data_IF_680516972739
#
_entry.id   IF_680516972739
#
_cell.length_a   1.000
_cell.length_b   1.000
_cell.length_c   1.000
_cell.angle_alpha   90.00
_cell.angle_beta   90.00
_cell.angle_gamma   90.00
#
_symmetry.space_group_name_H-M   'P 1'
#
loop_
_entity.id
_entity.type
_entity.pdbx_description
1 polymer ?
#
# COMPACT_ATOMS: atom_id res chain seq x y z
N UNK A 1 16.31 7.98 20.74
CA UNK A 1 15.47 7.56 19.79
C UNK A 1 15.32 6.94 19.09
N UNK A 2 14.16 5.85 19.45
CA UNK A 2 14.27 4.53 18.42
C UNK A 2 13.65 4.53 17.24
N UNK A 3 14.25 3.58 16.00
CA UNK A 3 13.79 3.89 14.69
C UNK A 3 12.13 3.02 15.03
N UNK A 4 12.14 2.59 15.62
CA UNK A 4 10.80 1.94 15.92
C UNK A 4 9.39 2.65 16.08
N UNK A 5 10.04 4.13 16.88
CA UNK A 5 8.81 5.27 17.48
C UNK A 5 8.28 6.35 16.38
N UNK A 6 9.11 6.14 15.36
CA UNK A 6 8.79 7.05 13.95
C UNK A 6 7.74 6.26 13.52
N UNK A 7 6.55 6.64 12.97
CA UNK A 7 5.93 5.79 12.24
C UNK A 7 5.94 6.37 11.01
N UNK A 8 7.47 6.33 9.87
CA UNK A 8 8.10 6.81 9.26
C UNK A 8 7.34 6.09 7.60
N UNK A 9 6.48 7.44 7.20
CA UNK A 9 5.96 6.91 6.45
C UNK A 9 6.98 6.13 5.09
N UNK A 10 5.91 5.15 4.51
CA UNK A 10 6.82 4.05 3.38
C UNK A 10 7.03 5.36 2.54
N UNK A 11 6.89 6.26 2.19
CA UNK A 11 7.32 7.50 1.83
C UNK A 11 8.41 8.30 2.37
N UNK A 12 9.41 8.75 2.62
CA UNK A 12 9.95 10.06 3.25
C UNK A 12 9.54 10.94 2.60
N UNK A 13 8.90 11.86 2.88
CA UNK A 13 8.59 13.05 2.38
C UNK A 13 9.19 13.96 1.74
N UNK A 14 9.96 14.00 0.57
CA UNK A 14 10.82 15.43 0.52
C UNK A 14 10.34 16.58 1.29
N UNK A 15 11.63 17.52 1.66
CA UNK A 15 11.01 18.17 2.86
C UNK A 15 10.31 19.44 1.60
N UNK A 16 10.02 19.24 0.48
CA UNK A 16 9.17 19.89 -0.24
C UNK A 16 7.84 19.66 -0.80
N UNK A 17 7.50 18.53 -0.62
CA UNK A 17 6.51 17.66 -0.40
C UNK A 17 5.46 17.46 1.36
N UNK A 18 5.69 17.44 2.00
CA UNK A 18 5.43 17.54 3.36
C UNK A 18 4.73 18.94 3.60
N UNK A 19 4.49 20.00 2.71
CA UNK A 19 3.82 21.70 2.66
C UNK A 19 2.95 21.38 1.89
N UNK A 20 2.44 20.71 0.98
CA UNK A 20 1.61 20.47 0.14
C UNK A 20 0.32 19.30 0.40
N UNK A 21 1.18 18.39 0.66
CA UNK A 21 0.05 17.04 0.83
C UNK A 21 -0.78 17.15 2.33
N UNK A 22 -0.23 18.02 3.22
CA UNK A 22 -1.22 18.08 4.15
C UNK A 22 -2.27 18.33 3.83
N UNK A 23 -3.02 19.32 2.94
CA UNK A 23 -4.42 20.35 2.73
C UNK A 23 -4.96 19.53 1.15
N UNK A 24 -4.18 18.80 0.28
CA UNK A 24 -4.25 18.39 -0.86
C UNK A 24 -4.56 16.63 -0.88
N UNK A 25 -5.98 16.21 -0.26
CA UNK A 25 -6.03 14.97 -0.67
C UNK A 25 -6.10 14.50 -2.56
N UNK A 26 -5.42 12.92 -2.57
CA UNK A 26 -5.88 12.57 -3.16
C UNK A 26 -5.25 13.00 -4.77
N UNK A 27 -4.26 13.76 -4.33
CA UNK A 27 -3.98 14.31 -6.07
C UNK A 27 -2.89 13.37 -6.41
N UNK A 28 -2.43 13.43 -8.27
CA UNK A 28 -1.64 12.33 -9.06
C UNK A 28 -0.59 12.42 -8.62
N UNK A 29 -0.12 11.49 -7.54
CA UNK A 29 1.56 10.88 -7.15
C UNK A 29 1.69 10.58 -8.26
N UNK A 30 3.04 11.06 -8.10
CA UNK A 30 4.45 11.25 -9.43
C UNK A 30 4.36 9.69 -9.26
N UNK A 31 4.38 8.43 -10.20
CA UNK A 31 4.19 7.24 -10.42
C UNK A 31 5.70 6.97 -9.79
N UNK A 32 5.82 5.86 -9.12
CA UNK A 32 6.66 5.22 -8.88
C UNK A 32 7.77 4.56 -9.74
N UNK A 33 8.68 4.14 -9.57
CA UNK A 33 9.76 3.41 -10.76
C UNK A 33 9.05 2.29 -10.95
N UNK A 34 8.56 1.09 -10.31
CA UNK A 34 7.72 -0.11 -10.67
C UNK A 34 6.73 0.37 -11.87
N UNK A 35 6.06 1.27 -11.72
CA UNK A 35 4.77 1.89 -12.35
C UNK A 35 4.70 2.43 -13.52
N UNK A 36 6.54 3.13 -13.69
CA UNK A 36 6.70 3.35 -15.18
C UNK A 36 7.51 2.68 -15.90
N UNK A 37 8.16 1.72 -15.08
CA UNK A 37 8.52 0.11 -15.82
C UNK A 37 7.45 -0.52 -16.05
N UNK A 38 6.64 -0.56 -15.75
CA UNK A 38 5.36 -1.10 -15.92
C UNK A 38 4.94 -0.78 -16.93
N UNK A 39 4.55 0.69 -17.06
CA UNK A 39 3.69 1.22 -18.52
C UNK A 39 4.59 1.55 -19.15
N UNK A 40 5.55 1.55 -19.21
CA UNK A 40 6.46 0.92 -20.32
C UNK A 40 6.31 0.08 -20.94
N UNK A 41 6.63 -0.97 -20.28
CA UNK A 41 6.41 -2.45 -20.69
C UNK A 41 5.04 -2.56 -22.29
N UNK A 42 3.81 -2.22 -21.12
CA UNK A 42 2.43 -2.22 -21.54
C UNK A 42 2.68 -1.29 -22.79
N UNK A 43 3.26 -0.19 -22.81
CA UNK A 43 3.09 0.66 -24.27
C UNK A 43 4.16 -0.13 -25.49
N UNK A 44 5.35 -0.55 -24.98
CA UNK A 44 5.94 -1.84 -25.56
C UNK A 44 5.28 -2.82 -26.46
N UNK A 45 4.54 -3.53 -25.65
CA UNK A 45 3.53 -4.54 -26.21
C UNK A 45 2.43 -3.76 -27.00
N UNK A 46 2.27 -2.51 -26.76
CA UNK A 46 0.94 -1.98 -27.81
C UNK A 46 1.96 -1.53 -28.97
N UNK A 47 2.67 -1.73 -29.37
CA UNK A 47 3.61 -0.94 -30.62
C UNK A 47 3.84 0.85 -30.38
N UNK A 48 4.36 0.78 -29.21
CA UNK A 48 4.42 2.78 -28.90
C UNK A 48 5.69 2.79 -28.56
N UNK A 49 6.88 2.52 -29.20
CA UNK A 49 8.30 2.58 -28.78
C UNK A 49 8.54 3.75 -27.79
N UNK A 50 8.51 4.87 -28.73
CA UNK A 50 8.10 6.28 -27.63
C UNK A 50 7.79 6.74 -26.94
N UNK A 51 6.34 6.35 -26.52
CA UNK A 51 5.72 6.17 -25.26
C UNK A 51 6.72 5.56 -24.30
N UNK A 52 6.89 4.40 -24.28
CA UNK A 52 7.50 3.06 -23.72
C UNK A 52 8.96 3.58 -23.27
N UNK A 53 9.89 4.42 -24.53
CA UNK A 53 11.23 4.72 -24.07
C UNK A 53 11.38 6.09 -23.42
N UNK A 54 10.21 7.29 -23.19
CA UNK A 54 10.06 8.17 -22.52
C UNK A 54 9.40 8.03 -21.14
N UNK A 55 8.66 7.04 -21.14
CA UNK A 55 8.45 6.67 -19.76
C UNK A 55 9.10 5.65 -18.87
N UNK A 56 10.42 4.76 -19.85
CA UNK A 56 11.60 4.06 -19.35
C UNK A 56 12.59 5.20 -18.59
N UNK A 57 12.66 5.95 -19.20
CA UNK A 57 13.56 7.37 -19.23
C UNK A 57 13.34 7.78 -17.67
N UNK A 58 11.93 8.02 -17.13
CA UNK A 58 11.32 8.68 -16.18
C UNK A 58 11.71 7.42 -15.18
N UNK A 59 11.71 6.31 -15.29
CA UNK A 59 11.90 5.25 -14.43
C UNK A 59 13.51 5.43 -14.18
N UNK A 60 14.20 5.76 -14.92
CA UNK A 60 15.84 5.21 -14.42
C UNK A 60 16.22 6.42 -13.83
N UNK A 61 15.69 7.70 -14.34
CA UNK A 61 15.58 9.21 -13.38
C UNK A 61 15.06 9.21 -12.05
N UNK A 62 14.02 8.38 -11.99
CA UNK A 62 14.06 7.79 -10.33
C UNK A 62 14.80 6.99 -10.00
N UNK A 63 15.45 6.44 -10.48
CA UNK A 63 16.97 5.53 -9.44
C UNK A 63 17.89 6.75 -8.94
N UNK A 64 18.14 7.68 -9.90
CA UNK A 64 18.95 8.76 -9.52
C UNK A 64 18.77 9.41 -8.25
N UNK A 65 17.05 9.45 -8.19
CA UNK A 65 16.75 10.71 -7.26
C UNK A 65 16.69 9.31 -5.97
N UNK A 66 16.36 8.24 -6.09
CA UNK A 66 16.35 7.21 -5.07
C UNK A 66 17.52 6.80 -3.90
N UNK A 67 18.60 7.00 -5.06
CA UNK A 67 19.66 6.56 -4.52
C UNK A 67 20.24 8.12 -3.99
N UNK A 68 19.91 9.08 -3.91
CA UNK A 68 20.59 10.10 -3.35
C UNK A 68 19.65 10.62 -2.09
N UNK A 69 18.31 10.24 -1.83
CA UNK A 69 17.34 10.38 -1.21
C UNK A 69 17.18 9.05 -0.19
N UNK A 70 17.69 7.90 -0.28
CA UNK A 70 17.08 6.55 -0.02
C UNK A 70 16.28 6.29 0.22
N UNK A 71 15.07 6.97 -0.43
CA UNK A 71 13.74 6.40 -0.53
C UNK A 71 13.44 4.75 -0.54
N UNK A 72 12.60 4.41 0.72
CA UNK A 72 11.97 3.13 1.03
C UNK A 72 11.49 2.32 -0.41
N UNK A 73 10.85 3.00 -0.27
CA UNK A 73 10.11 2.68 -1.97
C UNK A 73 10.63 2.57 -2.94
N UNK A 74 11.15 3.41 -3.81
CA UNK A 74 12.07 3.44 -4.91
C UNK A 74 13.19 2.27 -4.73
N UNK A 75 14.17 1.96 -3.72
CA UNK A 75 14.81 1.33 -3.16
C UNK A 75 14.49 0.19 -3.24
N UNK A 76 13.04 -0.21 -2.80
CA UNK A 76 12.38 -1.52 -2.81
C UNK A 76 12.18 -2.19 -4.11
N UNK A 77 11.77 -0.85 -4.99
CA UNK A 77 11.44 -0.71 -6.64
C UNK A 77 12.88 -1.08 -7.51
N UNK A 78 13.83 -0.96 -6.89
CA UNK A 78 15.10 -1.11 -7.74
C UNK A 78 15.95 -2.46 -7.37
N UNK A 79 15.62 -2.75 -6.07
CA UNK A 79 15.94 -3.90 -5.38
C UNK A 79 15.47 -5.17 -5.80
N UNK A 80 13.87 -5.11 -5.36
CA UNK A 80 13.10 -6.09 -5.76
C UNK A 80 12.05 -5.98 -6.65
N UNK A 81 11.33 -5.28 -6.60
CA UNK A 81 9.58 -5.24 -7.64
C UNK A 81 10.44 -5.55 -9.01
N UNK A 82 11.61 -4.03 -9.26
CA UNK A 82 11.47 -4.05 -10.62
C UNK A 82 12.49 -5.46 -11.26
N UNK A 83 13.18 -6.18 -10.84
CA UNK A 83 13.56 -7.43 -10.90
C UNK A 83 12.62 -8.49 -11.35
N UNK A 84 11.41 -8.76 -9.84
CA UNK A 84 10.70 -9.14 -10.19
C UNK A 84 9.56 -9.53 -10.86
N UNK A 85 9.27 -7.69 -11.66
CA UNK A 85 8.12 -7.77 -12.62
C UNK A 85 9.17 -8.40 -14.10
N UNK A 86 10.74 -7.76 -14.23
CA UNK A 86 10.95 -9.02 -15.47
C UNK A 86 11.45 -10.13 -15.31
N UNK A 87 11.04 -10.81 -14.34
CA UNK A 87 11.07 -12.33 -13.90
C UNK A 87 10.05 -12.75 -14.18
N UNK A 88 8.47 -12.13 -14.11
CA UNK A 88 7.31 -12.76 -13.64
C UNK A 88 6.85 -12.89 -15.90
N UNK A 89 7.13 -11.64 -16.56
CA UNK A 89 6.90 -11.30 -17.33
C UNK A 89 8.17 -11.94 -18.66
N UNK A 90 8.72 -12.22 -18.64
CA UNK A 90 10.21 -13.02 -19.04
C UNK A 90 10.65 -11.06 -20.02
N UNK A 91 11.16 -10.42 -19.32
CA UNK A 91 11.60 -9.04 -19.93
C UNK A 91 12.71 -9.17 -19.67
N UNK A 92 13.41 -10.10 -19.45
CA UNK A 92 15.10 -10.31 -19.37
C UNK A 92 16.43 -9.15 -19.94
N UNK A 93 16.20 -9.20 -20.78
CA UNK A 93 16.94 -7.87 -21.49
C UNK A 93 16.62 -6.53 -20.38
N UNK A 94 15.60 -6.13 -20.36
CA UNK A 94 15.06 -5.19 -19.60
C UNK A 94 15.88 -4.70 -18.61
N UNK A 95 15.88 -6.03 -17.72
CA UNK A 95 16.66 -6.56 -16.10
C UNK A 95 17.96 -6.37 -16.76
N UNK A 96 18.63 -6.71 -17.43
CA UNK A 96 20.00 -7.10 -17.84
C UNK A 96 20.35 -5.27 -18.13
N UNK A 97 19.57 -4.27 -18.62
CA UNK A 97 19.70 -2.86 -18.99
C UNK A 97 19.76 -2.34 -17.58
N UNK A 98 18.94 -2.51 -16.69
CA UNK A 98 18.30 -2.32 -15.37
C UNK A 98 19.34 -2.06 -15.04
N UNK A 99 20.07 -3.53 -14.44
CA UNK A 99 20.88 -3.83 -13.57
C UNK A 99 22.09 -3.10 -13.50
N UNK A 100 22.40 -3.28 -14.86
CA UNK A 100 23.95 -2.89 -15.15
C UNK A 100 23.94 -1.40 -14.66
N UNK A 101 22.63 -0.48 -14.99
CA UNK A 101 22.61 1.04 -15.15
C UNK A 101 22.40 1.17 -13.29
N UNK A 102 21.46 0.47 -12.61
CA UNK A 102 21.94 0.62 -11.38
C UNK A 102 23.12 0.25 -10.35
N UNK A 103 24.33 -0.50 -11.29
CA UNK A 103 25.12 -1.19 -10.82
C UNK A 103 25.81 0.40 -10.71
N UNK A 104 26.14 0.44 -12.27
CA UNK A 104 27.15 1.92 -12.69
C UNK A 104 26.96 2.82 -11.65
N UNK A 105 25.41 3.19 -11.61
CA UNK A 105 24.93 4.53 -10.83
C UNK A 105 25.33 4.46 -9.62
N UNK A 106 24.65 3.04 -8.47
CA UNK A 106 25.49 3.09 -7.35
C UNK A 106 27.15 2.54 -7.52
N UNK A 107 27.84 2.51 -8.67
CA UNK A 107 29.24 2.15 -7.92
C UNK A 107 29.72 3.54 -7.99
N UNK A 108 29.48 4.63 -9.06
CA UNK A 108 29.73 6.34 -9.72
C UNK A 108 29.36 6.78 -8.06
N UNK A 109 28.40 6.47 -7.40
CA UNK A 109 27.51 7.62 -6.30
C UNK A 109 27.63 7.31 -4.96
N UNK A 110 27.86 6.06 -4.74
CA UNK A 110 28.19 5.37 -3.53
C UNK A 110 29.27 5.04 -3.25
N UNK A 111 29.64 4.71 -2.27
CA UNK A 111 31.24 3.80 -1.82
C UNK A 111 30.85 2.47 -2.09
N UNK A 112 32.66 1.85 -2.68
CA UNK A 112 32.02 0.39 -3.05
C UNK A 112 31.81 -0.54 -1.79
N UNK A 113 31.79 -0.21 -1.09
CA UNK A 113 31.16 -0.76 0.81
C UNK A 113 29.87 -0.69 0.30
N UNK A 114 29.22 -0.16 0.18
CA UNK A 114 27.92 0.43 0.24
C UNK A 114 26.55 -0.70 -0.19
N UNK A 115 26.04 -1.19 1.04
CA UNK A 115 25.44 -2.24 0.49
C UNK A 115 24.19 -2.59 -0.73
N UNK A 116 24.08 -0.92 -1.12
CA UNK A 116 23.07 -0.75 -2.64
C UNK A 116 24.31 -1.18 -3.31
N UNK A 117 25.09 -0.84 -3.49
CA UNK A 117 26.49 -1.39 -4.91
C UNK A 117 26.37 -2.73 -4.76
N UNK A 118 26.49 -3.53 -3.58
CA UNK A 118 26.65 -5.39 -3.31
C UNK A 118 25.23 -5.28 -4.13
N UNK A 119 24.28 -4.75 -3.93
CA UNK A 119 22.78 -5.86 -4.45
C UNK A 119 22.54 -5.41 -5.79
N UNK A 120 22.83 -4.57 -6.18
CA UNK A 120 23.11 -4.19 -7.54
C UNK A 120 24.33 -4.58 -8.62
N UNK A 121 25.37 -4.68 -8.25
CA UNK A 121 26.37 -5.88 -8.67
C UNK A 121 26.25 -7.38 -8.63
N UNK A 122 25.19 -7.59 -7.52
CA UNK A 122 25.24 -9.00 -7.68
C UNK A 122 24.12 -9.19 -8.49
N UNK A 123 22.77 -8.84 -9.01
CA UNK A 123 21.88 -8.36 -9.61
C UNK A 123 22.39 -8.33 -11.11
N UNK A 124 23.35 -7.27 -11.32
CA UNK A 124 23.65 -7.22 -13.02
C UNK A 124 24.62 -8.39 -13.24
N UNK A 125 25.37 -9.24 -12.36
CA UNK A 125 26.28 -10.24 -12.42
C UNK A 125 24.83 -11.34 -13.19
N UNK A 126 24.04 -11.64 -12.19
CA UNK A 126 22.74 -12.49 -12.25
C UNK A 126 22.40 -12.10 -13.66
N UNK A 127 21.76 -11.15 -13.74
CA UNK A 127 20.94 -11.03 -15.02
C UNK A 127 21.87 -10.99 -16.29
N UNK A 128 22.93 -10.74 -16.51
CA UNK A 128 23.88 -10.33 -17.73
C UNK A 128 23.97 -11.61 -18.52
N UNK A 129 23.55 -13.10 -18.41
CA UNK A 129 23.39 -13.72 -19.43
C UNK A 129 22.03 -14.33 -19.14
N UNK A 130 21.19 -14.29 -19.91
CA UNK A 130 19.95 -15.16 -19.64
C UNK A 130 19.41 -16.55 -20.29
N UNK A 131 20.95 -16.99 -20.77
CA UNK A 131 21.03 -18.14 -22.03
C UNK A 131 21.33 -19.42 -21.36
N UNK A 132 21.75 -19.52 -20.19
CA UNK A 132 21.65 -20.68 -19.45
C UNK A 132 20.79 -21.09 -18.40
N UNK A 133 19.66 -22.29 -18.40
CA UNK A 133 18.95 -22.55 -17.32
C UNK A 133 19.06 -22.12 -15.69
N UNK A 134 20.79 -22.78 -15.61
CA UNK A 134 20.97 -22.28 -14.00
C UNK A 134 21.12 -21.05 -13.85
N UNK A 135 21.14 -20.60 -14.70
CA UNK A 135 21.40 -18.91 -14.16
C UNK A 135 19.81 -17.88 -13.95
N UNK A 136 19.06 -18.42 -14.73
CA UNK A 136 17.24 -18.30 -14.70
C UNK A 136 17.01 -18.53 -13.30
N UNK A 137 17.01 -19.44 -13.12
CA UNK A 137 16.76 -20.31 -11.35
C UNK A 137 17.91 -19.90 -10.26
N UNK A 138 18.85 -19.33 -10.68
CA UNK A 138 19.58 -18.75 -9.58
C UNK A 138 18.80 -17.02 -9.29
N UNK A 139 18.99 -16.37 -10.24
CA UNK A 139 18.49 -15.16 -10.39
C UNK A 139 16.32 -14.98 -9.46
N UNK A 140 16.05 -15.73 -10.10
CA UNK A 140 14.71 -16.06 -9.21
C UNK A 140 14.98 -16.69 -7.38
N UNK A 141 15.89 -17.58 -7.54
CA UNK A 141 16.18 -17.89 -6.07
C UNK A 141 16.44 -16.57 -5.17
N UNK A 142 17.34 -15.63 -5.64
CA UNK A 142 17.74 -14.13 -5.95
C UNK A 142 17.00 -13.34 -4.95
N UNK A 143 16.12 -13.67 -5.96
CA UNK A 143 14.67 -12.47 -5.91
C UNK A 143 13.23 -12.88 -4.99
N UNK A 144 13.55 -14.31 -4.86
CA UNK A 144 12.71 -14.97 -4.16
C UNK A 144 13.06 -14.81 -2.39
N UNK A 145 14.74 -15.13 -2.41
CA UNK A 145 15.14 -14.80 -1.15
C UNK A 145 15.41 -13.51 -0.70
N UNK A 146 15.37 -12.25 -1.22
CA UNK A 146 15.46 -11.19 -1.58
C UNK A 146 13.79 -10.71 -0.49
N UNK A 147 12.97 -11.13 -1.06
CA UNK A 147 11.91 -10.54 -0.69
C UNK A 147 11.23 -11.12 0.88
N UNK A 148 11.82 -12.54 1.39
CA UNK A 148 12.49 -13.12 2.41
C UNK A 148 13.20 -12.19 3.46
N UNK A 149 13.75 -11.59 3.17
CA UNK A 149 14.70 -11.14 3.71
C UNK A 149 14.22 -9.74 4.11
N UNK A 150 13.44 -9.16 3.11
CA UNK A 150 12.96 -7.91 3.74
C UNK A 150 11.96 -7.84 4.43
N UNK A 151 10.82 -9.15 4.30
CA UNK A 151 10.37 -9.05 5.21
C UNK A 151 10.39 -9.28 6.79
N UNK A 152 11.53 -10.29 6.96
CA UNK A 152 12.16 -10.63 7.76
C UNK A 152 12.90 -9.42 8.73
N UNK A 153 13.42 -8.38 7.65
CA UNK A 153 14.15 -7.36 8.15
C UNK A 153 13.06 -6.14 8.98
N UNK A 154 12.15 -5.97 8.04
CA UNK A 154 10.63 -5.20 8.38
C UNK A 154 10.14 -5.81 10.09
N UNK A 155 10.09 -7.01 10.04
CA UNK A 155 9.48 -7.49 11.19
C UNK A 155 10.44 -7.34 12.39
N UNK A 156 11.63 -7.50 12.61
CA UNK A 156 12.80 -7.02 13.41
C UNK A 156 13.12 -5.86 13.38
N UNK A 157 13.20 -5.04 12.81
CA UNK A 157 13.48 -3.62 13.19
C UNK A 157 11.91 -3.12 13.26
N UNK A 158 10.64 -3.02 12.86
CA UNK A 158 9.59 -2.26 12.79
C UNK A 158 8.37 -3.26 13.46
N UNK A 159 8.60 -4.48 13.65
CA UNK A 159 7.55 -5.11 14.94
C UNK A 159 6.74 -6.29 13.72
N UNK A 160 6.38 -7.37 14.17
CA UNK A 160 5.39 -8.16 13.44
C UNK A 160 4.10 -7.44 13.15
N UNK A 161 4.07 -6.68 13.72
CA UNK A 161 2.22 -6.41 13.84
C UNK A 161 2.22 -4.64 12.93
N UNK A 162 3.37 -4.33 12.78
CA UNK A 162 3.26 -3.19 11.91
C UNK A 162 3.03 -3.58 10.79
N UNK A 163 2.38 -2.31 10.27
CA UNK A 163 1.17 -2.07 9.32
C UNK A 163 2.16 -2.59 8.07
N UNK A 164 3.68 -2.10 7.81
CA UNK A 164 3.95 -2.16 6.68
C UNK A 164 4.46 -3.82 6.58
N UNK A 165 4.86 -3.92 7.85
CA UNK A 165 4.94 -5.17 8.14
C UNK A 165 3.91 -6.75 7.54
N UNK A 166 2.78 -6.17 7.76
CA UNK A 166 1.61 -7.05 7.08
C UNK A 166 1.55 -6.64 6.21
N UNK A 167 1.74 -5.62 5.53
CA UNK A 167 1.60 -5.40 3.80
C UNK A 167 2.91 -6.42 3.28
N UNK A 168 4.17 -5.94 3.09
CA UNK A 168 5.12 -7.27 2.79
C UNK A 168 4.77 -8.32 2.62
N UNK A 169 4.10 -9.10 3.75
CA UNK A 169 3.94 -10.37 4.54
C UNK A 169 2.97 -10.84 2.89
N UNK A 170 1.92 -9.47 2.76
CA UNK A 170 0.61 -10.31 1.93
C UNK A 170 1.12 -10.01 0.63
N UNK A 171 2.20 -9.12 0.29
CA UNK A 171 3.04 -9.04 -0.89
C UNK A 171 3.79 -10.71 -1.40
N UNK A 172 4.73 -10.96 -0.75
CA UNK A 172 5.10 -11.90 -0.51
C UNK A 172 4.33 -13.41 -0.76
N UNK A 173 3.14 -13.65 0.42
CA UNK A 173 2.23 -14.82 0.26
C UNK A 173 1.91 -14.79 -1.21
N UNK A 174 0.88 -13.18 -1.88
CA UNK A 174 0.37 -13.44 -2.93
C UNK A 174 1.32 -13.36 -4.31
N UNK A 175 2.17 -12.86 -4.18
CA UNK A 175 3.59 -12.78 -5.05
C UNK A 175 4.22 -13.97 -5.67
N UNK A 176 5.04 -14.70 -4.55
CA UNK A 176 6.21 -15.41 -4.62
C UNK A 176 5.47 -16.64 -3.59
N UNK A 177 5.16 -17.15 -2.43
CA UNK A 177 4.84 -17.94 -2.05
C UNK A 177 3.50 -18.11 -1.51
N UNK A 178 2.69 -18.66 -2.06
CA UNK A 178 1.26 -18.80 -1.37
C UNK A 178 1.20 -19.97 0.28
N UNK A 179 1.75 -20.82 -0.17
CA UNK A 179 1.65 -21.65 0.65
C UNK A 179 2.86 -21.43 2.02
N UNK A 180 3.60 -20.43 2.08
CA UNK A 180 4.24 -20.12 3.12
C UNK A 180 3.29 -20.29 4.69
N UNK A 181 3.93 -20.63 5.73
CA UNK A 181 3.49 -20.63 7.23
C UNK A 181 3.48 -19.18 7.41
N UNK A 182 3.98 -18.10 7.08
CA UNK A 182 3.37 -16.68 7.34
C UNK A 182 1.97 -16.40 6.87
N UNK A 183 1.35 -16.93 5.66
CA UNK A 183 -0.19 -16.94 5.81
C UNK A 183 -1.06 -17.26 6.29
N UNK A 184 -0.66 -18.29 7.12
CA UNK A 184 -1.98 -18.22 8.26
C UNK A 184 -1.81 -17.66 9.64
N UNK A 185 -0.97 -16.72 9.51
CA UNK A 185 -1.12 -15.62 10.89
C UNK A 185 -1.07 -14.37 10.49
N UNK A 186 -1.04 -13.90 8.71
CA UNK A 186 -1.60 -12.71 8.52
C UNK A 186 -2.35 -11.97 9.03
N UNK A 187 -4.03 -12.97 8.93
CA UNK A 187 -5.06 -11.83 9.19
C UNK A 187 -4.86 -11.63 10.65
N UNK A 188 -4.32 -12.79 11.67
CA UNK A 188 -4.36 -12.45 13.03
C UNK A 188 -3.37 -11.35 13.40
N UNK A 189 -2.34 -11.43 12.66
CA UNK A 189 -1.31 -9.70 12.93
C UNK A 189 -2.30 -8.52 12.40
N UNK A 190 -2.91 -8.47 11.49
CA UNK A 190 -3.85 -7.35 11.02
C UNK A 190 -4.57 -6.88 11.46
N UNK A 191 -5.52 -8.02 12.49
CA UNK A 191 -6.73 -7.84 13.50
C UNK A 191 -6.05 -7.21 14.97
N UNK A 192 -4.49 -7.71 15.33
CA UNK A 192 -4.05 -6.90 16.22
C UNK A 192 -3.27 -5.52 15.91
N UNK A 193 -3.21 -5.28 14.99
CA UNK A 193 -2.22 -3.90 13.86
C UNK A 193 -3.69 -3.27 14.44
N UNK A 194 -4.70 -3.62 13.57
CA UNK A 194 -6.11 -2.73 13.55
C UNK A 194 -6.56 -2.48 15.20
N UNK A 195 -6.09 -3.55 16.69
CA UNK A 195 -6.49 -3.35 17.59
C UNK A 195 -5.61 -2.13 18.11
N UNK A 196 -4.50 -2.32 17.82
CA UNK A 196 -3.36 -1.16 18.65
C UNK A 196 -2.84 -0.19 17.71
N UNK A 197 -3.58 0.06 16.85
CA UNK A 197 -4.60 1.40 16.21
C UNK A 197 -5.31 2.06 16.22
N UNK A 198 -6.64 1.03 16.31
CA UNK A 198 -7.82 1.70 17.12
C UNK A 198 -7.39 2.21 18.73
N UNK A 199 -6.50 1.87 19.53
CA UNK A 199 -5.92 2.48 20.41
C UNK A 199 -5.44 3.67 20.83
N UNK A 200 -4.82 3.91 20.03
CA UNK A 200 -3.58 4.68 19.40
C UNK A 200 -4.47 5.82 18.97
N UNK A 201 -5.77 5.73 17.90
CA UNK A 201 -5.78 6.97 17.09
C UNK A 201 -7.14 7.18 17.10
N UNK A 202 -7.91 5.99 17.92
CA UNK A 202 -9.75 5.79 17.69
C UNK A 202 -9.67 5.54 16.42
N UNK A 203 -11.43 5.02 15.44
CA UNK A 203 -11.93 4.71 14.69
C UNK A 203 -11.49 5.50 13.84
N UNK A 204 -11.74 6.98 13.54
CA UNK A 204 -11.73 7.73 12.09
C UNK A 204 -10.12 7.91 11.51
N UNK A 205 -9.10 7.60 13.01
CA UNK A 205 -7.81 7.79 12.38
C UNK A 205 -7.55 6.21 12.26
N UNK A 206 -7.62 5.31 12.86
CA UNK A 206 -7.86 3.94 12.28
C UNK A 206 -8.20 3.82 10.80
N UNK A 207 -9.50 4.22 9.99
CA UNK A 207 -9.72 3.91 8.81
C UNK A 207 -9.23 4.83 7.80
N UNK A 208 -8.68 6.26 8.45
CA UNK A 208 -7.58 6.96 7.34
C UNK A 208 -6.42 6.28 7.53
N UNK A 209 -5.47 5.63 8.06
CA UNK A 209 -4.65 5.12 8.11
C UNK A 209 -4.95 3.88 6.86
N UNK A 210 -5.63 2.71 7.59
CA UNK A 210 -6.08 1.79 6.39
C UNK A 210 -6.26 1.93 5.13
N UNK A 211 -6.78 3.20 4.93
CA UNK A 211 -6.72 3.59 3.19
C UNK A 211 -5.23 3.63 2.89
N UNK A 212 -4.95 4.64 3.69
CA UNK A 212 -3.63 4.64 3.12
C UNK A 212 -2.76 3.81 2.50
N UNK A 213 -2.58 2.52 3.41
CA UNK A 213 -1.96 1.12 3.35
C UNK A 213 -2.79 0.55 2.31
N UNK A 214 -4.27 0.67 2.22
CA UNK A 214 -4.69 -0.37 1.12
C UNK A 214 -4.20 0.15 -0.47
N UNK A 215 -4.28 1.92 -0.60
CA UNK A 215 -3.91 2.49 -1.61
C UNK A 215 -2.10 2.16 -2.03
N UNK A 216 -1.08 1.72 -0.87
CA UNK A 216 -0.09 1.88 -1.05
C UNK A 216 0.18 0.11 -1.62
N UNK A 217 -0.18 -0.41 -0.96
CA UNK A 217 -0.41 -2.10 -0.98
C UNK A 217 -1.13 -2.27 -2.85
N UNK A 218 -1.95 -1.76 -3.70
CA UNK A 218 -2.26 -1.43 -5.06
C UNK A 218 -0.95 -1.22 -5.84
N UNK A 219 -0.20 0.17 -5.44
CA UNK A 219 0.96 0.65 -6.03
C UNK A 219 1.72 -0.54 -5.70
N UNK A 220 2.40 -0.72 -4.98
CA UNK A 220 3.53 -1.83 -4.95
C UNK A 220 3.00 -2.66 -5.33
N UNK A 221 2.06 -3.97 -5.49
CA UNK A 221 1.72 -4.90 -6.04
C UNK A 221 0.88 -5.02 -7.31
N UNK A 222 0.02 -4.60 -7.26
CA UNK A 222 -0.40 -4.60 -8.67
C UNK A 222 0.47 -4.78 -10.14
N UNK A 223 1.46 -3.60 -10.07
CA UNK A 223 2.07 -3.57 -11.54
C UNK A 223 2.70 -5.18 -11.52
N UNK A 224 3.32 -6.12 -10.44
CA UNK A 224 3.92 -7.05 -10.39
C UNK A 224 2.61 -8.43 -10.80
N UNK A 225 1.13 -7.93 -11.31
CA UNK A 225 0.20 -8.93 -11.18
C UNK A 225 0.64 -9.37 -12.32
N UNK A 226 0.70 -10.74 -12.49
CA UNK A 226 0.09 -12.01 -13.79
C UNK A 226 -1.19 -12.03 -13.68
N UNK A 227 -2.26 -12.21 -14.79
CA UNK A 227 -3.42 -13.15 -15.01
C UNK A 227 -3.42 -14.17 -13.87
N UNK A 228 -2.28 -15.36 -13.89
CA UNK A 228 -2.03 -16.35 -12.39
C UNK A 228 -2.10 -15.78 -11.49
N UNK A 229 -1.26 -14.44 -11.07
CA UNK A 229 -1.65 -13.78 -9.52
C UNK A 229 -2.61 -13.34 -9.27
N UNK A 230 -3.02 -12.22 -10.42
CA UNK A 230 -4.82 -11.91 -10.05
C UNK A 230 -5.59 -12.81 -9.67
N UNK A 231 -5.78 -14.31 -10.26
CA UNK A 231 -6.85 -15.40 -10.24
C UNK A 231 -6.79 -15.71 -8.70
N UNK A 232 -5.19 -15.74 -8.37
CA UNK A 232 -5.27 -16.37 -6.94
C UNK A 232 -5.15 -15.41 -5.86
N UNK A 233 -5.45 -14.49 -6.16
CA UNK A 233 -5.26 -12.94 -5.26
C UNK A 233 -6.83 -12.91 -5.40
N UNK A 234 -7.37 -12.43 -6.11
CA UNK A 234 -8.86 -12.81 -5.85
C UNK A 234 -9.63 -13.87 -5.40
N UNK A 235 -9.44 -15.15 -5.89
CA UNK A 235 -9.53 -16.24 -4.58
C UNK A 235 -9.47 -16.05 -3.06
N UNK A 236 -7.75 -15.64 -2.68
CA UNK A 236 -7.52 -15.74 -1.69
C UNK A 236 -8.62 -14.89 -0.71
N UNK A 237 -8.98 -13.80 -1.41
CA UNK A 237 -9.89 -12.37 -0.75
C UNK A 237 -11.16 -12.61 -0.65
N UNK A 238 -11.74 -13.57 -1.61
CA UNK A 238 -12.89 -14.11 -1.38
C UNK A 238 -13.34 -15.13 -0.53
N UNK A 239 -12.19 -16.20 -0.26
CA UNK A 239 -12.28 -16.84 1.28
C UNK A 239 -12.16 -16.07 2.24
N UNK A 240 -11.57 -14.75 2.77
CA UNK A 240 -11.50 -13.93 3.24
C UNK A 240 -12.53 -13.15 3.60
N UNK A 241 -13.62 -12.88 2.75
CA UNK A 241 -14.93 -12.46 2.77
C UNK A 241 -16.23 -13.03 2.71
N UNK A 242 -15.58 -14.14 2.61
CA UNK A 242 -16.80 -15.75 2.87
C UNK A 242 -16.63 -16.12 3.78
N UNK A 243 -15.40 -15.92 4.60
CA UNK A 243 -15.22 -16.82 5.73
C UNK A 243 -15.74 -15.40 7.14
N UNK A 244 -16.21 -14.11 7.02
CA UNK A 244 -16.29 -13.09 7.52
C UNK A 244 -17.97 -13.50 7.72
N UNK A 245 -18.59 -13.28 6.47
CA UNK A 245 -19.79 -13.40 5.85
C UNK A 245 -20.58 -14.51 6.36
N UNK A 246 -19.97 -15.65 6.44
CA UNK A 246 -20.36 -17.06 6.92
C UNK A 246 -20.54 -16.98 8.48
N UNK A 247 -20.25 -15.65 9.28
CA UNK A 247 -20.14 -15.85 10.38
C UNK A 247 -21.50 -15.42 11.27
N UNK A 248 -21.92 -15.14 10.25
CA UNK A 248 -23.95 -14.80 11.10
C UNK A 248 -23.82 -13.62 12.25
N UNK A 249 -24.76 -13.01 12.18
CA UNK A 249 -25.38 -12.41 13.59
C UNK A 249 -25.81 -13.20 14.39
N UNK A 250 -24.95 -13.81 15.27
CA UNK A 250 -25.40 -14.65 16.21
C UNK A 250 -24.61 -16.42 16.22
N UNK A 251 -23.44 -16.35 15.71
CA UNK A 251 -22.33 -17.37 16.29
C UNK A 251 -21.74 -17.30 17.82
N UNK A 252 -22.24 -18.20 18.47
CA UNK A 252 -21.33 -18.25 19.85
C UNK A 252 -21.04 -16.79 20.11
N UNK A 253 -20.72 -16.02 20.61
CA UNK A 253 -20.14 -14.57 21.06
C UNK A 253 -20.20 -14.54 22.26
N UNK A 254 -19.65 -15.62 22.84
CA UNK A 254 -19.47 -15.73 24.48
C UNK A 254 -18.25 -14.26 24.69
N UNK A 255 -18.51 -13.45 24.54
CA UNK A 255 -17.63 -12.23 24.97
C UNK A 255 -18.51 -11.20 25.17
N UNK A 256 -17.76 -10.49 26.31
CA UNK A 256 -18.08 -9.20 27.15
C UNK A 256 -18.23 -8.30 25.93
N UNK A 257 -19.68 -7.13 26.01
CA UNK A 257 -19.95 -6.24 25.01
C UNK A 257 -18.89 -5.13 24.32
N UNK A 258 -17.93 -4.92 25.07
CA UNK A 258 -16.86 -4.73 24.37
C UNK A 258 -15.90 -4.89 23.30
N UNK A 259 -15.95 -6.79 23.50
CA UNK A 259 -14.98 -6.68 22.87
C UNK A 259 -15.83 -7.38 21.57
N UNK A 260 -17.18 -7.09 21.91
CA UNK A 260 -18.01 -7.77 20.43
C UNK A 260 -17.96 -6.60 19.40
N UNK A 261 -17.71 -5.47 19.97
CA UNK A 261 -17.60 -4.53 19.02
C UNK A 261 -15.99 -4.03 18.53
N UNK A 262 -15.26 -4.59 19.00
CA UNK A 262 -14.02 -4.23 18.18
C UNK A 262 -14.04 -5.44 17.31
N UNK A 263 -14.17 -6.58 17.75
CA UNK A 263 -14.15 -8.16 16.80
C UNK A 263 -15.40 -7.11 15.38
N UNK A 264 -16.35 -7.08 15.55
CA UNK A 264 -17.09 -6.27 14.53
C UNK A 264 -16.63 -5.35 13.70
N UNK A 265 -15.93 -4.14 14.30
CA UNK A 265 -15.05 -3.21 13.64
C UNK A 265 -13.92 -4.01 12.87
N UNK A 266 -12.92 -4.59 13.71
CA UNK A 266 -11.89 -5.51 12.75
C UNK A 266 -12.57 -6.51 11.53
N UNK A 267 -13.22 -7.19 11.96
CA UNK A 267 -14.08 -7.44 10.25
C UNK A 267 -14.44 -6.91 9.45
N UNK A 268 -15.57 -5.85 9.53
CA UNK A 268 -15.35 -5.10 8.61
C UNK A 268 -14.55 -3.95 8.28
N UNK A 269 -13.39 -3.75 8.51
CA UNK A 269 -12.10 -3.65 8.17
C UNK A 269 -10.93 -4.54 7.30
N UNK A 270 -11.29 -5.60 7.35
CA UNK A 270 -11.14 -6.82 5.93
C UNK A 270 -11.66 -6.94 5.70
N UNK A 271 -13.27 -6.51 5.45
CA UNK A 271 -14.42 -7.25 4.27
C UNK A 271 -13.77 -6.32 3.35
N UNK A 272 -14.05 -4.29 3.98
CA UNK A 272 -13.58 -3.65 3.13
C UNK A 272 -12.23 -3.86 2.41
N UNK A 273 -11.11 -4.34 3.15
CA UNK A 273 -9.89 -4.47 2.66
C UNK A 273 -10.08 -5.74 1.38
N UNK A 274 -10.58 -6.43 1.89
CA UNK A 274 -10.87 -7.67 0.59
C UNK A 274 -11.42 -6.96 -0.83
N UNK A 275 -12.36 -6.27 -0.37
CA UNK A 275 -13.33 -5.57 -2.02
C UNK A 275 -12.56 -4.14 -1.97
N UNK A 276 -11.97 -3.68 -1.67
CA UNK A 276 -11.54 -2.89 -2.43
C UNK A 276 -10.02 -3.15 -3.03
N UNK A 277 -8.96 -4.26 -2.25
CA UNK A 277 -8.27 -4.74 -3.44
C UNK A 277 -8.88 -5.63 -4.74
N UNK A 278 -9.96 -6.30 -4.23
CA UNK A 278 -10.72 -7.17 -5.79
C UNK A 278 -11.01 -5.97 -6.54
N UNK A 279 -11.85 -4.65 -6.10
CA UNK A 279 -12.21 -3.77 -7.75
C UNK A 279 -10.60 -3.68 -8.20
N UNK A 280 -9.63 -3.11 -7.08
CA UNK A 280 -8.16 -2.95 -8.06
C UNK A 280 -7.69 -4.08 -8.67
N UNK A 281 -7.72 -5.46 -8.13
CA UNK A 281 -7.50 -6.15 -9.04
C UNK A 281 -8.45 -6.01 -10.90
N UNK A 282 -9.84 -6.06 -10.25
CA UNK A 282 -10.87 -6.19 -11.79
C UNK A 282 -10.23 -4.68 -12.44
N UNK A 283 -9.96 -3.73 -11.77
CA UNK A 283 -9.91 -2.18 -13.11
C UNK A 283 -8.64 -2.84 -13.37
N UNK A 284 -7.63 -3.04 -12.98
CA UNK A 284 -6.10 -3.39 -13.37
C UNK A 284 -6.07 -5.04 -14.57
N UNK A 285 -7.02 -6.06 -14.41
CA UNK A 285 -7.70 -6.70 -15.16
C UNK A 285 -8.49 -5.82 -16.66
N UNK A 286 -8.73 -5.01 -16.87
CA UNK A 286 -9.70 -4.51 -17.60
C UNK A 286 -11.34 -4.91 -17.11
N UNK A 287 -11.67 -4.88 -16.32
CA UNK A 287 -12.98 -5.76 -15.73
C UNK A 287 -14.05 -4.47 -15.06
N UNK A 288 -14.21 -3.42 -15.90
CA UNK A 288 -14.68 -1.99 -14.93
C UNK A 288 -16.06 -2.30 -14.37
N UNK A 289 -17.08 -3.02 -15.20
CA UNK A 289 -17.94 -2.88 -13.89
C UNK A 289 -18.01 -4.03 -12.95
N UNK A 290 -17.26 -5.08 -12.70
CA UNK A 290 -16.94 -6.00 -11.74
C UNK A 290 -15.88 -5.24 -10.64
N UNK A 291 -15.17 -4.61 -11.43
CA UNK A 291 -14.55 -3.53 -9.85
C UNK A 291 -15.73 -2.19 -9.77
N UNK A 292 -16.47 -1.89 -10.38
CA UNK A 292 -17.49 -1.33 -10.14
C UNK A 292 -18.78 -2.22 -8.53
N UNK A 293 -18.59 -3.23 -8.74
CA UNK A 293 -19.74 -4.01 -8.27
C UNK A 293 -18.64 -4.04 -7.13
N UNK A 294 -17.46 -4.64 -6.95
CA UNK A 294 -16.86 -4.46 -5.48
C UNK A 294 -16.57 -3.55 -4.80
N UNK A 295 -16.72 -2.30 -5.05
CA UNK A 295 -16.63 -1.08 -4.54
C UNK A 295 -17.68 -0.69 -3.63
N UNK A 296 -19.04 -1.45 -4.72
CA UNK A 296 -20.24 -1.11 -4.04
C UNK A 296 -20.62 -1.64 -2.79
N UNK A 297 -20.04 -3.19 -2.88
CA UNK A 297 -20.02 -4.12 -2.10
C UNK A 297 -19.20 -3.66 -0.49
N UNK A 298 -17.98 -2.60 -0.87
CA UNK A 298 -17.06 -2.30 0.05
C UNK A 298 -17.76 -1.39 1.03
N UNK A 299 -19.32 -0.41 0.82
CA UNK A 299 -19.99 0.39 1.60
C UNK A 299 -21.42 -0.49 2.16
N UNK A 300 -21.33 -2.02 1.80
CA UNK A 300 -22.68 -2.57 2.62
C UNK A 300 -22.22 -3.04 4.21
N UNK A 301 -21.88 -1.66 4.87
CA UNK A 301 -21.65 -1.76 6.01
C UNK A 301 -22.47 -0.35 6.99
N UNK A 302 -22.79 -0.61 8.20
CA UNK A 302 -23.29 0.00 9.26
C UNK A 302 -23.00 1.81 8.59
N UNK A 303 -24.09 3.07 8.46
CA UNK A 303 -23.76 4.22 8.29
C UNK A 303 -23.49 4.92 9.57
N UNK A 304 -21.91 4.53 9.32
CA UNK A 304 -21.15 5.13 10.72
C UNK A 304 -19.99 5.95 9.85
N UNK A 305 -18.94 6.69 11.09
CA UNK A 305 -17.71 7.28 10.26
C UNK A 305 -17.21 6.51 9.33
N UNK A 306 -16.89 5.43 9.54
CA UNK A 306 -16.41 4.49 8.94
C UNK A 306 -16.85 4.45 7.56
N UNK A 307 -17.94 4.09 7.41
CA UNK A 307 -18.58 4.24 5.93
C UNK A 307 -18.62 5.60 5.22
N UNK A 308 -18.89 6.80 6.26
CA UNK A 308 -18.69 8.27 5.70
C UNK A 308 -17.14 8.23 4.72
N UNK A 309 -16.08 8.08 5.64
CA UNK A 309 -14.66 8.24 4.79
C UNK A 309 -14.21 6.90 3.86
N UNK A 310 -15.14 6.07 3.64
CA UNK A 310 -14.57 4.86 2.93
C UNK A 310 -15.70 5.02 1.79
N UNK A 311 -16.92 5.72 1.85
CA UNK A 311 -17.63 6.11 0.77
C UNK A 311 -17.00 7.37 -0.18
N UNK A 312 -16.47 8.41 0.42
CA UNK A 312 -15.76 9.12 -0.21
C UNK A 312 -14.82 8.64 -1.59
N UNK A 313 -14.17 7.72 -1.35
CA UNK A 313 -12.95 7.37 -1.85
C UNK A 313 -13.54 6.55 -2.83
N UNK A 314 -14.74 5.64 -2.44
CA UNK A 314 -15.93 4.60 -3.18
C UNK A 314 -15.88 5.51 -4.84
N UNK A 315 -16.73 6.46 -3.95
CA UNK A 315 -17.67 7.44 -4.99
C UNK A 315 -16.63 8.33 -6.26
N UNK A 316 -15.47 8.67 -5.34
CA UNK A 316 -14.43 9.44 -6.33
C UNK A 316 -13.97 8.49 -7.61
N UNK A 317 -13.89 6.97 -7.07
CA UNK A 317 -13.66 5.97 -8.29
C UNK A 317 -14.54 5.68 -9.33
N UNK A 318 -15.87 5.38 -8.59
CA UNK A 318 -16.84 5.07 -9.61
C UNK A 318 -17.47 6.65 -10.40
N UNK A 319 -17.06 7.84 -10.03
CA UNK A 319 -17.30 9.02 -11.44
C UNK A 319 -16.09 8.62 -11.83
N UNK A 320 -14.52 8.82 -11.49
CA UNK A 320 -13.51 8.49 -12.33
C UNK A 320 -13.95 7.45 -13.93
N UNK A 321 -14.62 6.10 -13.20
CA UNK A 321 -15.01 5.35 -14.41
C UNK A 321 -16.08 6.13 -14.93
N UNK A 322 -16.52 6.52 -15.05
CA UNK A 322 -18.15 6.83 -15.87
C UNK A 322 -19.82 6.63 -15.17
N UNK A 323 -19.34 6.13 -13.86
CA UNK A 323 -20.64 5.47 -13.14
C UNK A 323 -21.25 7.00 -12.21
N UNK A 324 -21.22 7.86 -12.98
CA UNK A 324 -22.10 9.03 -12.28
C UNK A 324 -22.69 8.89 -11.22
N UNK A 325 -24.18 8.24 -11.83
CA UNK A 325 -25.51 7.91 -11.33
C UNK A 325 -25.28 7.45 -9.95
N UNK A 326 -24.45 6.11 -9.57
CA UNK A 326 -24.05 5.58 -8.54
C UNK A 326 -23.15 6.24 -7.48
N UNK A 327 -22.50 7.13 -8.37
CA UNK A 327 -21.66 8.16 -7.69
C UNK A 327 -22.12 9.13 -7.03
N UNK A 328 -23.31 9.93 -7.47
CA UNK A 328 -24.08 10.58 -6.92
C UNK A 328 -25.51 10.20 -5.99
N UNK A 329 -25.36 9.26 -5.88
CA UNK A 329 -26.64 8.42 -4.79
C UNK A 329 -25.31 8.43 -4.02
N UNK A 330 -24.30 7.73 -4.09
CA UNK A 330 -23.22 7.75 -2.60
C UNK A 330 -22.91 9.08 -1.87
N UNK A 331 -23.08 9.98 -3.05
CA UNK A 331 -22.11 11.40 -2.10
C UNK A 331 -23.76 12.32 -1.40
N UNK A 332 -24.85 11.91 -1.88
CA UNK A 332 -26.44 12.23 -1.04
C UNK A 332 -26.47 11.29 0.19
N UNK A 333 -26.52 10.08 0.27
CA UNK A 333 -26.18 9.40 1.34
C UNK A 333 -25.43 9.86 2.19
N UNK A 334 -24.13 9.86 1.77
CA UNK A 334 -23.34 10.53 3.06
C UNK A 334 -23.53 11.86 3.26
N UNK A 335 -24.26 12.57 2.94
CA UNK A 335 -24.32 14.20 3.35
C UNK A 335 -25.69 14.16 4.41
N UNK A 336 -26.71 12.80 3.94
CA UNK A 336 -27.68 12.69 5.03
C UNK A 336 -26.93 11.86 6.18
N UNK A 337 -25.92 11.30 6.05
CA UNK A 337 -25.61 10.38 7.33
C UNK A 337 -24.72 11.08 7.97
N UNK A 338 -23.70 12.07 7.64
CA UNK A 338 -22.72 13.06 7.99
C UNK A 338 -23.53 14.19 8.87
N UNK A 339 -24.89 14.40 8.67
CA UNK A 339 -26.31 15.20 9.23
C UNK A 339 -26.71 14.57 10.15
N UNK A 340 -26.80 13.04 10.15
CA UNK A 340 -27.14 12.55 11.37
C UNK A 340 -26.45 11.77 12.43
N UNK A 341 -25.07 11.61 12.36
CA UNK A 341 -23.90 11.16 12.96
C UNK A 341 -23.95 12.67 13.79
N UNK A 342 -24.12 12.22 15.62
CA UNK A 342 -23.67 12.63 16.65
C UNK A 342 -22.32 13.60 16.06
N UNK A 343 -22.49 15.32 16.08
CA UNK A 343 -21.29 15.67 15.48
C UNK A 343 -20.16 15.80 16.57
N UNK A 344 -19.11 14.99 16.51
CA UNK A 344 -17.90 15.26 17.43
C UNK A 344 -17.23 16.68 16.71
N UNK A 345 -17.86 18.10 16.75
CA UNK A 345 -17.80 19.51 16.56
C UNK A 345 -17.98 20.22 18.02
N UNK A 346 -17.83 19.35 18.97
CA UNK A 346 -17.39 20.14 20.45
C UNK A 346 -16.15 19.62 21.14
N UNK A 347 -15.17 20.05 20.67
CA UNK A 347 -13.90 19.74 21.42
C UNK A 347 -12.47 19.51 20.03
N UNK A 348 -11.59 21.11 19.79
CA UNK A 348 -10.75 21.34 19.03
C UNK A 348 -11.31 21.96 17.59
N UNK A 349 -11.69 23.39 17.64
CA UNK A 349 -10.87 24.30 17.06
C UNK A 349 -12.07 25.69 17.21
N UNK A 350 -10.71 26.84 17.52
CA UNK A 350 -11.46 28.15 17.80
C UNK A 350 -11.58 28.65 19.11
N UNK A 351 -10.57 28.74 19.88
CA UNK A 351 -10.79 30.49 20.83
C UNK A 351 -10.26 30.89 20.05
N UNK A 352 -10.66 32.31 19.15
CA UNK A 352 -10.22 33.17 18.41
C UNK A 352 -11.84 34.20 18.76
N UNK A 353 -10.99 34.80 20.04
CA UNK A 353 -11.46 36.53 19.72
C UNK A 353 -12.66 36.48 20.07
N UNK A 354 -13.31 36.92 21.31
CA UNK A 354 -13.56 38.36 22.08
C UNK A 354 -13.32 38.35 23.12
N UNK A 355 -12.78 39.96 22.94
CA UNK A 355 -11.63 40.82 24.03
C UNK A 355 -12.32 40.81 25.75
N UNK A 356 -11.30 40.24 26.14
CA UNK A 356 -11.27 40.35 28.16
C UNK A 356 -10.18 40.60 28.86
N UNK A 357 -9.34 41.45 28.83
CA UNK A 357 -8.28 41.31 29.66
C UNK A 357 -8.81 40.58 30.71
N UNK A 358 -7.51 39.42 31.29
CA UNK A 358 -6.95 39.07 32.04
C UNK A 358 -5.44 38.54 32.34
N UNK A 359 -4.45 39.51 33.31
CA UNK A 359 -3.11 38.81 33.61
C UNK A 359 -3.43 37.21 34.36
N UNK A 360 -2.59 36.68 33.74
CA UNK A 360 -1.99 35.92 34.86
C UNK A 360 -0.26 34.96 33.75
N UNK A 361 0.58 34.82 34.11
CA UNK A 361 1.61 34.42 34.90
C UNK A 361 1.92 32.77 33.79
N UNK A 362 2.95 33.04 33.26
CA UNK A 362 3.38 31.54 32.87
C UNK A 362 4.40 31.22 34.21
N UNK A 363 4.03 29.77 34.42
CA UNK A 363 4.85 29.34 35.22
C UNK A 363 5.62 27.96 34.13
N UNK A 364 6.79 27.87 34.56
CA UNK A 364 7.85 26.63 33.84
C UNK A 364 7.67 25.29 34.31
N UNK A 365 8.17 24.66 33.53
CA UNK A 365 8.61 22.94 34.02
C UNK A 365 7.36 22.21 33.89
N UNK A 366 7.87 20.82 33.88
CA UNK A 366 9.47 19.88 33.63
C UNK A 366 8.84 19.10 32.44
N UNK A 367 10.07 18.74 32.05
CA UNK A 367 10.32 17.59 31.00
C UNK A 367 10.60 16.03 31.92
N UNK A 368 9.74 15.21 31.84
CA UNK A 368 10.64 14.01 31.82
C UNK A 368 9.54 12.94 30.88
#
# INVERSE_FOLDING_TARGET
MHWSEHETPWRSPSLECALTEAVEGFGPQRNSILQDVRAAQTFFLQGLPQLGGDTLRRAFLGIEAAVNCLDLEALWDCCLAVPQLALTTGWTDMLAIFARYLHQYTHIKLLPTHPLTHVAASLHRLSARPTAQGRQQQLEAFVARAWKLWVDCATRVRGRHDDVTIHLKRGYVTLVDPHHAMAGDIIRDFGRAVHDSLARRGAPGTTGRILELENLLVRMFLPLFTAKTAQRAEGMLKGVAARIEGKGPGSDRGGSGQGLVEEEFIERHLLFSANFFMASIAEYSGEPDKAAWYRQRSLESPRDWFWVQTSSLVESRLRADGYGGPADAIREERNEVQLALPGIMKGVCVGAGESGHQQLEFTEGVWL
#
